data_IF_204384525625
#
_entry.id   IF_204384525625
#
_cell.length_a   1.000
_cell.length_b   1.000
_cell.length_c   1.000
_cell.angle_alpha   90.00
_cell.angle_beta   90.00
_cell.angle_gamma   90.00
#
_symmetry.space_group_name_H-M   'P 1'
#
loop_
_entity.id
_entity.type
_entity.pdbx_description
1 polymer ?
#
# COMPACT_ATOMS: atom_id res chain seq x y z
N UNK A 1 -7.33 -15.92 10.46
CA UNK A 1 -7.64 -17.16 9.68
C UNK A 1 -8.83 -17.08 8.76
N UNK A 2 -9.42 -15.96 8.82
CA UNK A 2 -11.00 -15.77 7.98
C UNK A 2 -10.30 -15.58 6.50
N UNK A 3 -9.17 -14.69 6.59
CA UNK A 3 -8.73 -13.54 5.46
C UNK A 3 -8.08 -14.35 4.23
N UNK A 4 -6.78 -15.74 5.33
CA UNK A 4 -6.49 -16.57 4.07
C UNK A 4 -7.41 -17.64 3.56
N UNK A 5 -8.73 -18.00 3.95
CA UNK A 5 -9.57 -18.66 3.35
C UNK A 5 -10.53 -17.95 2.28
N UNK A 6 -10.93 -16.58 2.83
CA UNK A 6 -11.73 -15.66 1.52
C UNK A 6 -10.24 -15.63 0.18
N UNK A 7 -8.74 -15.48 0.38
CA UNK A 7 -7.98 -15.71 -0.30
C UNK A 7 -8.16 -16.46 -1.27
N UNK A 8 -7.76 -17.63 -0.81
CA UNK A 8 -7.80 -18.62 -1.17
C UNK A 8 -8.99 -19.24 -2.53
N UNK A 9 -10.03 -19.25 -1.79
CA UNK A 9 -11.57 -19.49 -2.55
C UNK A 9 -11.40 -18.54 -3.75
N UNK A 10 -10.66 -16.67 -3.83
CA UNK A 10 -11.24 -16.44 -5.15
C UNK A 10 -10.01 -16.81 -5.82
N UNK A 11 -9.07 -17.26 -5.61
CA UNK A 11 -7.99 -17.88 -6.83
C UNK A 11 -8.51 -18.94 -6.76
N UNK A 12 -8.95 -20.03 -6.55
CA UNK A 12 -9.86 -21.45 -6.89
C UNK A 12 -11.09 -21.25 -7.53
N UNK A 13 -11.89 -20.20 -7.61
CA UNK A 13 -13.15 -19.86 -8.12
C UNK A 13 -12.18 -19.21 -9.29
N UNK A 14 -11.18 -18.57 -9.76
CA UNK A 14 -10.32 -17.84 -10.54
C UNK A 14 -9.79 -19.15 -11.60
N UNK A 15 -9.85 -20.30 -11.43
CA UNK A 15 -9.15 -20.96 -11.94
C UNK A 15 -9.82 -22.01 -12.57
N UNK A 16 -11.41 -22.29 -11.86
CA UNK A 16 -12.41 -23.29 -12.43
C UNK A 16 -13.58 -22.15 -13.61
N UNK A 17 -13.07 -21.08 -13.42
CA UNK A 17 -13.32 -20.36 -14.13
C UNK A 17 -12.55 -20.53 -15.25
N UNK A 18 -11.72 -20.26 -15.72
CA UNK A 18 -11.11 -20.49 -16.34
C UNK A 18 -10.92 -21.64 -16.84
N UNK A 19 -10.54 -22.29 -16.08
CA UNK A 19 -10.71 -24.09 -16.99
C UNK A 19 -12.27 -24.44 -17.83
N UNK A 20 -13.12 -23.89 -17.17
CA UNK A 20 -14.51 -24.47 -17.87
C UNK A 20 -14.33 -23.51 -18.98
N UNK A 21 -13.90 -22.01 -19.28
CA UNK A 21 -14.07 -21.33 -20.26
C UNK A 21 -12.95 -22.14 -20.93
N UNK A 22 -12.18 -21.86 -20.82
CA UNK A 22 -11.03 -23.25 -22.12
C UNK A 22 -11.61 -24.42 -22.55
N UNK A 23 -12.56 -25.40 -21.83
CA UNK A 23 -13.02 -26.62 -22.54
C UNK A 23 -14.30 -26.38 -23.15
N UNK A 24 -15.42 -25.52 -22.84
CA UNK A 24 -16.42 -25.87 -23.20
C UNK A 24 -16.45 -24.46 -23.95
N UNK A 25 -15.76 -23.05 -24.29
CA UNK A 25 -16.30 -22.50 -24.97
C UNK A 25 -14.49 -22.06 -25.69
N UNK A 26 -14.14 -22.86 -25.64
CA UNK A 26 -12.48 -23.25 -26.66
C UNK A 26 -11.80 -22.20 -26.95
N UNK A 27 -12.11 -20.68 -25.50
CA UNK A 27 -10.86 -20.11 -25.48
C UNK A 27 -10.03 -20.27 -24.75
N UNK A 28 -8.64 -20.76 -25.70
CA UNK A 28 -7.03 -21.27 -25.43
C UNK A 28 -6.11 -19.84 -24.77
N UNK A 29 -6.71 -18.56 -25.02
CA UNK A 29 -5.89 -17.77 -24.47
C UNK A 29 -6.39 -17.09 -23.63
N UNK A 30 -7.57 -18.01 -22.94
CA UNK A 30 -8.11 -17.44 -21.24
C UNK A 30 -7.16 -17.22 -20.28
N UNK A 31 -5.61 -18.38 -20.70
CA UNK A 31 -5.05 -18.46 -19.22
C UNK A 31 -3.32 -17.34 -19.21
N UNK A 32 -3.84 -17.56 -21.13
CA UNK A 32 -2.96 -16.00 -21.34
C UNK A 32 -3.00 -14.75 -20.59
N UNK A 33 -3.79 -14.16 -20.97
CA UNK A 33 -4.49 -12.86 -20.46
C UNK A 33 -4.68 -12.72 -19.29
N UNK A 34 -5.07 -14.04 -18.55
CA UNK A 34 -4.72 -13.89 -16.98
C UNK A 34 -3.66 -13.54 -16.27
N UNK A 35 -2.60 -13.97 -17.17
CA UNK A 35 -1.30 -14.04 -16.61
C UNK A 35 -0.43 -12.98 -17.08
N UNK A 36 -0.38 -12.41 -18.65
CA UNK A 36 0.24 -11.48 -19.21
C UNK A 36 -0.38 -10.38 -20.06
N UNK A 37 -2.09 -10.85 -19.97
CA UNK A 37 -3.07 -9.94 -20.52
C UNK A 37 -2.93 -8.28 -20.01
N UNK A 38 -2.96 -7.25 -21.13
CA UNK A 38 -2.79 -6.09 -20.76
C UNK A 38 -4.54 -5.44 -20.81
N UNK A 39 -5.15 -4.64 -20.37
CA UNK A 39 -6.31 -3.95 -20.15
C UNK A 39 -5.93 -2.68 -21.22
N UNK A 40 -4.95 -2.44 -21.86
CA UNK A 40 -4.72 -1.85 -23.17
C UNK A 40 -5.26 -2.49 -24.20
N UNK A 41 -5.11 -3.66 -24.17
CA UNK A 41 -4.90 -4.79 -25.50
C UNK A 41 -6.24 -5.22 -26.14
N UNK A 42 -6.67 -4.12 -27.14
CA UNK A 42 -8.14 -4.36 -28.15
C UNK A 42 -8.31 -5.97 -28.13
N UNK A 43 -7.33 -6.71 -28.10
CA UNK A 43 -7.95 -8.19 -28.07
C UNK A 43 -8.02 -8.95 -26.73
N UNK A 44 -8.14 -8.62 -25.64
CA UNK A 44 -8.27 -8.63 -24.46
C UNK A 44 -9.85 -8.55 -23.93
N UNK A 45 -10.41 -10.09 -24.42
CA UNK A 45 -12.21 -9.49 -23.69
C UNK A 45 -12.04 -9.20 -22.66
N UNK A 46 -10.87 -9.14 -21.24
CA UNK A 46 -11.43 -9.48 -19.67
C UNK A 46 -11.22 -7.66 -19.65
N UNK A 47 -10.23 -6.85 -20.14
CA UNK A 47 -10.39 -5.68 -20.10
C UNK A 47 -9.55 -5.29 -18.83
N UNK A 48 -8.72 -6.19 -18.74
CA UNK A 48 -8.07 -6.20 -17.29
C UNK A 48 -6.71 -6.49 -17.02
N UNK A 49 -5.61 -6.23 -16.65
CA UNK A 49 -4.42 -6.45 -16.57
C UNK A 49 -4.16 -7.69 -15.94
N UNK A 50 -3.39 -8.57 -16.18
CA UNK A 50 -3.25 -10.01 -16.04
C UNK A 50 -2.22 -9.71 -14.43
N UNK A 51 -1.94 -11.15 -13.85
CA UNK A 51 -1.39 -10.82 -12.45
C UNK A 51 0.11 -10.74 -12.98
N UNK A 52 1.17 -11.06 -13.62
CA UNK A 52 2.19 -10.32 -14.16
C UNK A 52 2.62 -8.69 -13.68
N UNK A 53 1.72 -8.14 -14.95
CA UNK A 53 1.87 -6.34 -14.96
C UNK A 53 1.15 -5.48 -14.12
N UNK A 54 0.18 -6.31 -12.95
CA UNK A 54 -0.24 -5.61 -12.01
C UNK A 54 1.29 -5.81 -11.04
N UNK A 55 1.79 -6.99 -10.83
CA UNK A 55 3.27 -7.26 -10.18
C UNK A 55 3.80 -5.82 -10.42
N UNK A 56 4.30 -5.70 -11.43
CA UNK A 56 5.40 -4.70 -11.77
C UNK A 56 4.38 -3.48 -12.07
N UNK A 57 3.43 -3.04 -11.77
CA UNK A 57 2.46 -1.70 -11.45
C UNK A 57 3.02 -1.63 -9.95
N UNK A 58 3.03 -2.55 -8.98
CA UNK A 58 2.77 -2.11 -7.69
C UNK A 58 4.33 -2.12 -7.24
N UNK A 59 5.54 -3.15 -8.02
CA UNK A 59 6.95 -2.30 -7.79
C UNK A 59 7.16 -1.65 -8.77
N UNK A 60 6.67 -0.67 -9.73
CA UNK A 60 7.24 0.79 -9.78
C UNK A 60 6.51 1.66 -8.82
N UNK A 61 5.15 1.54 -8.53
CA UNK A 61 4.67 2.62 -7.46
C UNK A 61 5.23 2.39 -5.82
N UNK A 62 5.99 1.19 -5.85
CA UNK A 62 6.60 1.38 -4.68
C UNK A 62 8.05 1.99 -4.15
N UNK A 63 8.97 1.76 -5.82
CA UNK A 63 10.17 2.47 -5.84
C UNK A 63 10.40 3.91 -5.80
N UNK A 64 8.42 4.35 -6.93
CA UNK A 64 8.22 5.69 -6.46
C UNK A 64 8.42 7.04 -5.36
N UNK A 65 7.55 5.00 -4.53
CA UNK A 65 6.94 6.21 -3.37
C UNK A 65 8.38 5.78 -2.10
N UNK A 66 9.31 5.05 -2.03
CA UNK A 66 10.34 4.78 -1.61
C UNK A 66 11.00 5.95 -1.52
N UNK A 67 11.18 6.74 -2.87
CA UNK A 67 11.75 8.21 -2.89
C UNK A 67 11.52 9.42 -2.36
N UNK A 68 9.97 9.40 -2.61
CA UNK A 68 9.68 10.39 -1.67
C UNK A 68 9.47 10.27 -0.05
N UNK A 69 9.76 8.81 0.63
CA UNK A 69 9.39 8.61 1.67
C UNK A 69 10.86 8.74 2.39
N UNK A 70 12.01 8.65 1.50
CA UNK A 70 13.22 8.93 1.89
C UNK A 70 13.82 10.54 2.36
N UNK A 71 13.20 11.33 1.07
CA UNK A 71 12.97 12.44 1.15
C UNK A 71 12.53 13.29 2.47
N UNK A 72 11.39 13.10 3.03
CA UNK A 72 10.84 13.21 3.59
C UNK A 72 11.23 12.98 5.46
N UNK A 73 12.02 11.71 5.24
CA UNK A 73 12.70 11.12 6.46
C UNK A 73 13.64 11.84 6.38
N UNK A 74 14.47 12.34 5.59
CA UNK A 74 15.76 13.11 5.37
C UNK A 74 15.62 14.38 6.09
N UNK A 75 14.36 14.98 5.01
CA UNK A 75 13.96 16.28 6.24
C UNK A 75 13.71 16.59 7.28
N UNK A 76 13.42 15.70 7.66
CA UNK A 76 12.48 15.23 9.31
C UNK A 76 14.23 15.26 10.18
N UNK A 77 14.80 14.32 9.88
CA UNK A 77 16.21 14.20 10.38
C UNK A 77 16.68 14.96 10.70
N UNK A 78 16.68 16.21 9.65
CA UNK A 78 17.55 17.73 9.48
C UNK A 78 16.60 18.46 10.58
N UNK A 79 15.20 18.08 10.35
CA UNK A 79 14.51 19.36 11.49
C UNK A 79 14.93 18.97 12.72
N UNK A 80 15.16 17.67 13.53
CA UNK A 80 15.29 16.92 14.93
C UNK A 80 16.26 17.15 14.60
N UNK A 81 17.76 17.34 13.94
CA UNK A 81 19.26 17.63 14.83
C UNK A 81 18.82 19.35 14.84
N UNK A 82 17.89 20.21 13.99
CA UNK A 82 17.98 21.53 14.35
C UNK A 82 17.20 22.20 15.39
N UNK A 83 16.82 21.00 16.49
CA UNK A 83 15.83 21.14 17.24
C UNK A 83 14.56 21.63 17.26
N UNK A 84 13.86 22.18 15.57
CA UNK A 84 12.73 22.22 14.74
C UNK A 84 11.23 21.16 15.49
N UNK A 85 11.79 19.85 16.06
CA UNK A 85 10.78 18.77 16.32
C UNK A 85 10.61 19.72 18.12
N UNK A 86 11.69 20.16 18.59
CA UNK A 86 11.45 20.21 20.41
C UNK A 86 10.71 21.82 20.33
N UNK A 87 10.89 22.55 18.81
CA UNK A 87 9.91 24.16 18.73
C UNK A 87 8.50 22.94 18.57
N UNK A 88 8.10 22.73 17.52
CA UNK A 88 6.99 21.87 17.17
C UNK A 88 6.45 21.45 18.04
N UNK A 89 7.03 20.51 19.06
CA UNK A 89 6.16 20.20 20.36
C UNK A 89 6.22 21.14 21.13
N UNK A 90 6.36 22.20 21.82
CA UNK A 90 6.18 23.29 22.20
C UNK A 90 5.16 24.11 21.99
N UNK A 91 5.23 24.25 20.48
CA UNK A 91 3.42 24.71 19.83
C UNK A 91 2.63 24.01 20.21
N UNK A 92 2.78 22.94 19.86
CA UNK A 92 1.46 21.66 20.44
C UNK A 92 1.06 21.10 21.10
N UNK A 93 1.88 21.45 22.40
CA UNK A 93 2.11 21.11 23.66
C UNK A 93 0.33 21.23 23.96
N UNK A 94 0.26 22.85 24.09
CA UNK A 94 -1.42 23.29 24.72
C UNK A 94 -2.62 22.69 23.74
N UNK A 95 -2.45 22.07 22.58
CA UNK A 95 -3.61 21.61 22.51
C UNK A 95 -3.51 19.81 22.98
N UNK A 96 -2.56 19.48 22.77
CA UNK A 96 -1.93 17.77 23.07
C UNK A 96 -2.36 17.50 25.23
N UNK A 97 -2.23 18.59 25.86
CA UNK A 97 -2.19 18.66 27.21
C UNK A 97 -4.19 19.03 27.28
N UNK A 98 -4.99 19.18 26.74
CA UNK A 98 -6.45 19.56 26.33
C UNK A 98 -7.03 17.90 25.99
N UNK A 99 -6.12 17.24 25.27
CA UNK A 99 -6.86 16.11 24.34
C UNK A 99 -6.32 14.72 25.32
N UNK A 100 -5.27 15.21 26.00
CA UNK A 100 -4.95 13.93 26.89
C UNK A 100 -4.27 14.52 28.55
N UNK A 101 -4.85 14.89 29.15
CA UNK A 101 -4.90 15.29 30.29
C UNK A 101 -3.94 15.06 31.55
N UNK A 102 -3.92 13.88 31.49
CA UNK A 102 -2.99 12.32 32.24
C UNK A 102 -1.67 12.59 31.70
N UNK A 103 -1.10 13.16 31.21
CA UNK A 103 0.63 13.45 30.51
C UNK A 103 1.02 14.18 30.81
N UNK A 104 1.65 14.38 31.84
CA UNK A 104 2.70 15.79 32.45
C UNK A 104 3.05 16.40 31.18
N UNK A 105 3.31 18.07 31.36
CA UNK A 105 4.09 18.87 30.58
C UNK A 105 5.60 18.51 30.44
N UNK A 106 6.23 18.06 29.33
CA UNK A 106 7.72 18.21 28.90
C UNK A 106 7.78 17.03 29.22
N UNK A 107 7.17 15.74 29.12
CA UNK A 107 7.31 13.96 29.30
C UNK A 107 7.59 13.65 27.69
N UNK A 108 8.89 13.16 27.55
CA UNK A 108 10.07 13.13 26.79
C UNK A 108 8.94 11.97 25.64
N UNK A 109 7.90 10.88 26.95
CA UNK A 109 7.00 10.18 25.49
C UNK A 109 5.68 11.52 24.51
N UNK A 110 5.76 12.46 24.98
CA UNK A 110 5.21 13.69 23.74
C UNK A 110 5.88 13.44 22.60
N UNK A 111 7.27 13.83 22.65
CA UNK A 111 7.69 13.86 21.83
C UNK A 111 7.84 12.50 20.66
N UNK A 112 7.41 11.10 21.27
CA UNK A 112 7.75 10.16 20.71
C UNK A 112 6.16 9.56 19.88
N UNK A 113 5.43 9.67 21.16
CA UNK A 113 3.66 9.70 20.17
C UNK A 113 3.49 10.99 19.16
N UNK A 114 4.24 11.97 18.68
CA UNK A 114 4.42 12.91 17.67
C UNK A 114 5.18 12.14 16.53
N UNK A 115 6.17 11.52 16.75
CA UNK A 115 6.94 10.86 15.99
C UNK A 115 6.32 9.21 15.90
N UNK A 116 5.72 8.28 15.63
CA UNK A 116 5.28 7.39 15.21
C UNK A 116 3.29 7.55 15.16
#
# INVERSE_FOLDING_TARGET
MALSRIWSAFIIVAIVVASIKCFFFGQTDIFNWMVIGKSSDPLNPLKLDGIIETCWIAVDLCIKLIGTLALFMGLMSIAEKAGGIRLLSRIIGPFFSKLFPDIPEGHPSMGHMIMN
#
